data_IF_477473698989
#
_entry.id   IF_477473698989
#
_cell.length_a   1.000
_cell.length_b   1.000
_cell.length_c   1.000
_cell.angle_alpha   90.00
_cell.angle_beta   90.00
_cell.angle_gamma   90.00
#
_symmetry.space_group_name_H-M   'P 1'
#
loop_
_entity.id
_entity.type
_entity.pdbx_description
1 polymer ?
#
# COMPACT_ATOMS: atom_id res chain seq x y z
N UNK A 1 -13.39 -24.25 2.25
CA UNK A 1 -13.32 -22.74 3.11
C UNK A 1 -11.92 -22.22 3.15
N UNK A 2 -11.60 -21.37 1.86
CA UNK A 2 -10.43 -21.09 1.49
C UNK A 2 -10.49 -19.84 1.17
N UNK A 3 -10.73 -18.52 1.75
CA UNK A 3 -11.19 -17.20 1.65
C UNK A 3 -11.20 -16.80 3.24
N UNK A 4 -10.25 -15.50 3.14
CA UNK A 4 -9.41 -14.90 2.53
C UNK A 4 -7.70 -14.24 3.08
N UNK A 5 -6.80 -15.27 2.57
CA UNK A 5 -5.32 -15.33 2.89
C UNK A 5 -5.21 -13.73 3.16
N UNK A 6 -5.64 -12.65 2.12
CA UNK A 6 -4.97 -11.58 2.28
C UNK A 6 -5.68 -10.46 2.61
N UNK A 7 -5.45 -9.12 2.92
CA UNK A 7 -5.99 -8.04 3.09
C UNK A 7 -5.46 -7.09 2.29
N UNK A 8 -6.42 -5.85 2.12
CA UNK A 8 -6.05 -4.61 0.99
C UNK A 8 -6.06 -3.75 2.16
N UNK A 9 -5.20 -2.62 1.90
CA UNK A 9 -5.09 -1.49 2.67
C UNK A 9 -5.21 -0.36 1.28
N UNK A 10 -5.86 -0.04 1.92
CA UNK A 10 -6.16 2.07 1.07
C UNK A 10 -5.14 2.51 1.93
N UNK A 11 -4.38 3.25 0.88
CA UNK A 11 -3.85 4.12 1.66
C UNK A 11 -3.26 5.64 0.70
N UNK A 12 -3.48 6.85 1.25
CA UNK A 12 -3.00 7.66 0.75
C UNK A 12 -1.61 8.41 1.37
N UNK A 13 -0.67 8.59 0.10
CA UNK A 13 1.17 9.29 0.29
C UNK A 13 0.81 10.75 0.00
N UNK A 14 1.49 11.43 1.08
CA UNK A 14 1.34 13.19 1.06
C UNK A 14 2.93 13.30 1.33
N UNK A 15 3.24 14.04 0.07
CA UNK A 15 5.03 14.73 -0.06
C UNK A 15 4.97 16.18 0.23
N UNK A 16 5.93 16.53 1.57
CA UNK A 16 5.93 17.68 1.72
C UNK A 16 6.42 18.68 0.87
N UNK A 17 6.86 17.61 -0.34
CA UNK A 17 8.09 19.01 -1.60
C UNK A 17 6.62 18.67 -2.71
N UNK A 18 6.31 19.59 -3.64
CA UNK A 18 5.92 19.56 -4.62
C UNK A 18 6.00 18.37 -5.80
N UNK A 19 7.73 18.95 -5.94
CA UNK A 19 8.39 17.85 -6.97
C UNK A 19 8.65 15.92 -6.24
N UNK A 20 8.13 16.04 -5.39
CA UNK A 20 8.37 14.19 -4.80
C UNK A 20 7.60 13.58 -5.71
N UNK A 21 7.11 13.43 -6.33
CA UNK A 21 6.49 12.54 -7.55
C UNK A 21 7.36 11.75 -8.29
N UNK A 22 8.12 12.86 -8.99
CA UNK A 22 9.05 12.83 -9.65
C UNK A 22 10.01 11.65 -10.33
N UNK A 23 10.60 10.91 -8.67
CA UNK A 23 10.83 9.58 -8.68
C UNK A 23 10.52 8.63 -7.75
N UNK A 24 9.06 8.51 -7.83
CA UNK A 24 8.06 7.78 -7.12
C UNK A 24 7.56 6.37 -8.30
N UNK A 25 8.15 5.23 -7.96
CA UNK A 25 8.00 4.27 -8.74
C UNK A 25 7.33 3.14 -8.23
N UNK A 26 6.28 2.27 -8.21
CA UNK A 26 5.95 0.89 -7.20
C UNK A 26 7.17 0.15 -6.80
N UNK A 27 8.42 0.12 -7.43
CA UNK A 27 9.20 -1.14 -7.13
C UNK A 27 10.00 -0.34 -6.02
N UNK A 28 10.26 1.00 -6.20
CA UNK A 28 10.52 2.19 -5.33
C UNK A 28 10.42 1.93 -3.48
N UNK A 29 8.54 2.36 -4.24
CA UNK A 29 7.76 2.27 -3.08
C UNK A 29 7.70 1.02 -2.17
N UNK A 30 7.72 -0.38 -2.93
CA UNK A 30 7.47 -1.77 -2.07
C UNK A 30 8.95 -1.60 -1.61
N UNK A 31 10.14 -1.54 -2.15
CA UNK A 31 11.45 -1.41 -1.49
C UNK A 31 11.65 -0.64 0.21
N UNK A 32 11.04 0.39 -0.31
CA UNK A 32 11.38 1.87 0.68
C UNK A 32 10.43 0.78 2.29
N UNK A 33 8.94 0.61 1.68
CA UNK A 33 8.39 0.19 2.68
C UNK A 33 8.79 -1.11 3.01
N UNK A 34 9.46 -2.41 2.55
CA UNK A 34 10.63 -3.11 3.07
C UNK A 34 11.31 -2.66 4.12
N UNK A 35 12.18 -1.51 3.47
CA UNK A 35 13.28 -0.97 4.34
C UNK A 35 13.01 -0.20 5.39
N UNK A 36 11.42 0.15 5.39
CA UNK A 36 10.89 0.80 6.86
C UNK A 36 10.32 -0.27 7.44
N UNK A 37 9.88 -1.79 7.49
CA UNK A 37 9.82 -2.57 8.26
C UNK A 37 10.73 -3.37 8.71
N UNK A 38 11.77 -2.97 7.61
CA UNK A 38 13.03 -3.60 8.57
C UNK A 38 13.58 -2.97 9.66
N UNK A 39 13.96 -1.49 9.28
CA UNK A 39 13.69 -0.52 10.67
C UNK A 39 13.21 -0.60 11.86
N UNK A 40 11.52 -0.81 11.94
CA UNK A 40 10.91 -0.85 12.80
C UNK A 40 10.52 -2.46 13.54
N UNK A 41 10.82 -3.54 12.80
CA UNK A 41 10.18 -4.85 13.32
C UNK A 41 11.19 -5.95 13.13
N UNK A 42 12.55 -5.37 12.31
CA UNK A 42 13.93 -6.25 11.76
C UNK A 42 13.85 -7.26 10.49
N UNK A 43 14.24 -8.33 10.72
CA UNK A 43 14.36 -8.85 9.55
C UNK A 43 13.51 -10.18 9.47
N UNK A 44 12.66 -10.14 11.02
CA UNK A 44 11.34 -11.32 11.37
C UNK A 44 10.31 -10.65 10.13
N UNK A 45 10.16 -9.07 10.23
CA UNK A 45 8.70 -8.48 9.78
C UNK A 45 9.13 -8.45 8.40
N UNK A 46 10.74 -8.16 8.00
CA UNK A 46 10.76 -8.47 6.46
C UNK A 46 10.66 -9.76 6.07
N UNK A 47 11.04 -10.54 6.54
CA UNK A 47 10.77 -12.00 6.10
C UNK A 47 9.07 -12.67 6.09
N UNK A 48 8.01 -11.93 6.93
CA UNK A 48 6.99 -12.20 7.22
C UNK A 48 6.34 -11.52 5.90
N UNK A 49 6.54 -9.73 5.82
CA UNK A 49 5.76 -9.51 4.81
C UNK A 49 6.26 -9.73 3.30
N UNK A 50 7.75 -9.74 3.07
CA UNK A 50 8.21 -9.66 2.07
C UNK A 50 8.20 -10.82 0.54
N UNK A 51 7.24 -12.19 1.15
CA UNK A 51 7.00 -12.91 0.06
C UNK A 51 5.43 -12.74 -0.10
N UNK A 52 4.48 -11.93 0.80
CA UNK A 52 3.13 -11.55 1.07
C UNK A 52 2.88 -9.97 0.36
N UNK A 53 3.44 -9.47 0.45
CA UNK A 53 3.09 -7.86 0.20
C UNK A 53 3.69 -7.75 -1.04
N UNK A 54 2.63 -6.95 -1.49
CA UNK A 54 2.56 -6.39 -2.87
C UNK A 54 1.56 -4.84 -3.36
N UNK A 55 2.64 -4.10 -3.81
CA UNK A 55 1.70 -2.93 -4.16
C UNK A 55 0.81 -2.89 -5.30
N UNK A 56 -0.07 -2.77 -5.75
CA UNK A 56 -1.11 -3.89 -6.46
C UNK A 56 -1.36 -2.28 -7.49
N UNK A 57 -1.84 -0.93 -6.99
CA UNK A 57 -1.72 -0.09 -7.63
C UNK A 57 -1.24 1.47 -6.59
N UNK A 58 -0.64 2.11 -7.40
CA UNK A 58 0.21 3.43 -6.71
C UNK A 58 -0.54 4.79 -8.06
N UNK A 59 -1.30 5.73 -8.03
CA UNK A 59 -1.28 6.73 -8.64
C UNK A 59 -0.48 7.89 -8.24
N UNK A 60 0.19 8.62 -8.67
CA UNK A 60 1.02 9.51 -8.73
C UNK A 60 0.42 11.11 -8.71
N UNK A 61 -0.69 11.09 -9.21
CA UNK A 61 -1.79 12.23 -9.40
C UNK A 61 -2.65 12.36 -8.26
N UNK A 62 -2.84 11.63 -7.29
CA UNK A 62 -3.87 11.64 -6.40
C UNK A 62 -3.33 11.23 -5.10
N UNK A 63 -2.02 10.60 -5.13
CA UNK A 63 -1.88 10.26 -4.09
C UNK A 63 -2.10 8.77 -4.10
N UNK A 64 -3.08 7.97 -4.27
CA UNK A 64 -3.51 6.84 -3.74
C UNK A 64 -2.74 5.69 -4.01
N UNK A 65 -2.41 5.07 -2.61
CA UNK A 65 -2.31 3.58 -2.98
C UNK A 65 -2.94 2.10 -2.34
N UNK A 66 -2.69 1.39 -3.48
CA UNK A 66 -3.26 0.09 -2.52
C UNK A 66 -2.39 -0.75 -2.79
N UNK A 67 -2.25 -1.52 -1.15
CA UNK A 67 -1.80 -2.82 -0.95
C UNK A 67 -2.01 -3.63 -0.43
N UNK A 68 -1.01 -4.64 -0.91
CA UNK A 68 -1.75 -6.33 -0.50
C UNK A 68 -0.83 -6.93 0.52
N UNK A 69 -1.48 -7.73 1.59
CA UNK A 69 -0.83 -8.24 2.47
C UNK A 69 -1.62 -9.43 3.34
N UNK A 70 -0.55 -10.16 3.35
CA UNK A 70 -1.25 -11.64 4.47
C UNK A 70 -2.29 -10.98 5.44
N UNK A 71 -3.24 -12.09 5.97
CA UNK A 71 -4.35 -11.15 7.56
C UNK A 71 -3.46 -11.29 8.17
N UNK A 72 -2.68 -12.52 8.57
CA UNK A 72 -1.71 -12.80 9.48
C UNK A 72 -1.12 -11.49 9.74
N UNK A 73 -0.38 -10.63 8.69
CA UNK A 73 0.87 -10.12 8.93
C UNK A 73 0.48 -8.54 9.00
N UNK A 74 -0.54 -8.18 8.22
CA UNK A 74 -1.17 -6.68 7.82
C UNK A 74 -1.32 -5.40 8.93
N UNK A 75 -1.24 -5.66 10.51
CA UNK A 75 -0.88 -5.40 11.72
C UNK A 75 0.36 -4.96 11.80
N UNK A 76 1.18 -5.47 11.68
CA UNK A 76 3.23 -5.11 11.13
C UNK A 76 3.03 -4.51 10.16
N UNK A 77 2.49 -3.96 8.65
CA UNK A 77 2.35 -3.34 7.99
C UNK A 77 1.86 -1.91 8.12
N UNK A 78 0.76 -2.07 8.84
CA UNK A 78 -0.13 -1.21 9.00
C UNK A 78 1.01 -0.32 10.01
N UNK A 79 1.51 -0.81 11.59
CA UNK A 79 2.01 0.05 12.20
C UNK A 79 3.47 0.57 11.29
N UNK A 80 3.78 -0.05 10.45
CA UNK A 80 5.08 0.95 10.09
C UNK A 80 4.98 1.89 8.81
N UNK A 81 4.13 2.26 8.24
CA UNK A 81 3.24 2.60 6.95
C UNK A 81 3.32 4.11 7.88
N UNK A 82 3.27 4.51 9.43
CA UNK A 82 2.98 5.75 9.75
C UNK A 82 4.41 6.13 10.67
N UNK A 83 5.57 4.88 10.12
CA UNK A 83 7.12 5.32 10.22
C UNK A 83 7.74 5.72 9.00
N UNK A 84 7.19 5.94 8.15
CA UNK A 84 8.07 6.19 7.01
C UNK A 84 7.88 7.57 6.64
N UNK A 85 9.23 8.27 6.87
CA UNK A 85 9.05 9.69 6.77
C UNK A 85 9.75 10.15 5.84
N UNK A 86 10.49 9.22 5.10
CA UNK A 86 11.54 9.74 3.83
C UNK A 86 11.36 8.59 2.78
N UNK A 87 11.16 9.12 1.30
CA UNK A 87 11.20 8.05 0.13
C UNK A 87 12.23 8.63 -0.26
N UNK A 88 13.35 8.06 -0.44
CA UNK A 88 14.72 7.75 -1.61
C UNK A 88 15.60 8.86 -0.91
N UNK A 89 16.27 10.01 -1.20
CA UNK A 89 17.25 10.72 -0.66
C UNK A 89 16.75 12.10 -0.46
N UNK A 90 15.86 12.80 -0.21
CA UNK A 90 15.61 13.94 0.10
C UNK A 90 13.80 14.22 0.01
N UNK A 91 13.02 13.24 -0.42
CA UNK A 91 11.45 13.60 -0.46
C UNK A 91 11.10 12.77 1.14
N UNK A 92 10.31 13.97 1.64
CA UNK A 92 9.53 13.84 3.10
C UNK A 92 8.48 13.38 2.72
N UNK A 93 8.01 11.93 3.20
CA UNK A 93 6.13 12.04 2.42
C UNK A 93 5.75 11.55 3.80
N UNK A 94 4.23 11.13 3.93
CA UNK A 94 3.44 10.73 4.89
C UNK A 94 2.62 9.64 3.93
N UNK A 95 2.46 8.69 5.02
CA UNK A 95 1.49 6.87 4.29
C UNK A 95 0.88 6.91 5.54
N UNK A 96 -0.68 7.25 4.86
CA UNK A 96 -1.87 7.77 6.05
C UNK A 96 -2.86 6.59 5.38
N UNK A 97 -3.02 5.25 6.21
CA UNK A 97 -4.02 4.10 5.50
C UNK A 97 -5.28 4.70 5.98
N UNK A 98 -6.18 4.62 5.29
CA UNK A 98 -7.87 5.58 4.77
C UNK A 98 -8.37 3.69 5.25
N UNK A 99 -8.25 3.02 4.34
CA UNK A 99 -9.14 1.80 5.20
C UNK A 99 -8.40 0.46 5.08
N UNK A 100 -8.91 -0.77 5.59
CA UNK A 100 -8.44 -2.29 5.50
C UNK A 100 -9.44 -2.41 5.58
N UNK A 101 -9.23 -3.34 4.23
CA UNK A 101 -10.58 -4.31 3.74
C UNK A 101 -10.15 -5.47 3.53
N UNK A 102 -10.87 -7.05 3.73
CA UNK A 102 -10.19 -8.10 3.97
C UNK A 102 -10.73 -8.94 2.07
N UNK A 103 -11.45 -8.06 1.50
CA UNK A 103 -11.87 -9.09 -0.01
C UNK A 103 -11.72 -7.80 -0.89
N UNK A 104 -11.67 -8.02 -2.02
CA UNK A 104 -12.53 -6.93 -3.09
C UNK A 104 -13.72 -6.13 -2.94
N UNK A 105 -14.54 -6.47 -2.65
CA UNK A 105 -15.67 -6.24 -2.16
C UNK A 105 -15.06 -4.94 -1.12
N UNK A 106 -14.92 -5.25 -0.03
CA UNK A 106 -14.43 -4.02 0.43
C UNK A 106 -13.75 -3.05 0.35
N UNK A 107 -12.93 -3.23 -0.51
CA UNK A 107 -12.41 -2.09 -1.22
C UNK A 107 -13.15 -1.18 -2.40
N UNK A 108 -13.66 -2.32 -3.11
CA UNK A 108 -15.06 -1.86 -4.19
C UNK A 108 -16.23 -0.50 -2.97
N UNK A 109 -16.38 -1.20 -2.47
CA UNK A 109 -17.10 -0.08 -1.41
C UNK A 109 -16.29 1.17 -0.66
N UNK A 110 -15.43 0.78 -0.01
CA UNK A 110 -14.26 1.84 -0.03
C UNK A 110 -13.91 3.34 -1.32
N UNK A 111 -13.99 2.54 -2.13
CA UNK A 111 -13.51 3.40 -3.33
C UNK A 111 -14.93 4.19 -3.53
N UNK A 112 -15.91 3.33 -3.63
CA UNK A 112 -17.59 3.73 -4.16
C UNK A 112 -17.80 5.19 -2.94
N UNK A 113 -17.53 4.88 -2.01
CA UNK A 113 -17.68 5.77 -0.51
C UNK A 113 -16.96 7.01 -0.74
N UNK A 114 -15.87 6.95 -1.62
CA UNK A 114 -14.87 8.12 -1.78
C UNK A 114 -15.11 8.80 -3.11
N UNK A 115 -15.42 10.21 -3.09
CA UNK A 115 -15.76 10.68 -4.26
C UNK A 115 -15.31 10.51 -5.68
N UNK A 116 -13.78 9.85 -5.51
CA UNK A 116 -13.27 9.60 -6.67
C UNK A 116 -13.26 8.72 -7.60
N UNK A 117 -14.35 8.60 -8.18
CA UNK A 117 -14.60 7.58 -9.14
C UNK A 117 -14.31 7.39 -10.09
N UNK A 118 -13.19 7.83 -10.74
CA UNK A 118 -12.07 7.89 -11.36
C UNK A 118 -11.12 6.28 -11.12
N UNK A 119 -11.12 6.50 -9.95
CA UNK A 119 -9.90 5.18 -9.45
C UNK A 119 -10.59 3.52 -9.12
N UNK A 120 -11.87 3.35 -9.37
CA UNK A 120 -12.40 2.68 -9.27
C UNK A 120 -12.84 1.44 -10.53
N UNK A 121 -12.21 1.74 -11.90
CA UNK A 121 -11.80 0.71 -12.70
C UNK A 121 -10.14 0.28 -12.76
N UNK A 122 -9.78 1.56 -12.31
CA UNK A 122 -8.07 0.78 -12.24
C UNK A 122 -7.65 -0.26 -11.04
N UNK A 123 -8.20 0.27 -9.96
CA UNK A 123 -8.13 -0.41 -8.99
C UNK A 123 -8.64 -1.87 -8.53
N UNK A 124 -9.51 -1.99 -9.47
CA UNK A 124 -10.36 -3.49 -10.05
C UNK A 124 -9.47 -3.95 -10.99
N UNK A 125 -9.35 -3.77 -11.78
CA UNK A 125 -8.23 -4.46 -12.91
C UNK A 125 -6.77 -4.91 -12.15
N UNK A 126 -6.08 -3.88 -11.24
CA UNK A 126 -4.97 -4.12 -10.26
C UNK A 126 -5.27 -5.27 -9.59
N UNK A 127 -6.37 -5.89 -8.89
CA UNK A 127 -6.98 -7.07 -8.26
C UNK A 127 -7.21 -8.41 -9.48
N UNK A 128 -7.79 -8.47 -10.85
CA UNK A 128 -7.38 -9.56 -11.55
C UNK A 128 -6.27 -10.15 -11.53
N UNK A 129 -4.96 -9.35 -11.24
CA UNK A 129 -3.65 -9.97 -11.96
C UNK A 129 -3.02 -11.28 -10.81
N UNK A 130 -3.94 -11.82 -9.64
CA UNK A 130 -3.96 -12.40 -8.77
C UNK A 130 -4.48 -13.90 -9.15
N UNK A 131 -4.65 -14.07 -10.38
CA UNK A 131 -5.91 -14.99 -10.34
C UNK A 131 -5.76 -16.02 -11.59
N UNK A 132 -4.35 -15.14 -12.25
CA UNK A 132 -4.06 -16.14 -13.50
C UNK A 132 -2.48 -16.76 -12.91
#
# INVERSE_FOLDING_TARGET
TTCCLYRYLLCEISFASPNGWQHVDEKKLHRAILEAIQKVHGDFGVACCAVSFAVKYLNTYTGILLLRCRKAHYRLLWSTLAFIHQLGKKETCVITCIHVGAERTALQEAVRSCSLKELQEDVVSASEEDSN
#
